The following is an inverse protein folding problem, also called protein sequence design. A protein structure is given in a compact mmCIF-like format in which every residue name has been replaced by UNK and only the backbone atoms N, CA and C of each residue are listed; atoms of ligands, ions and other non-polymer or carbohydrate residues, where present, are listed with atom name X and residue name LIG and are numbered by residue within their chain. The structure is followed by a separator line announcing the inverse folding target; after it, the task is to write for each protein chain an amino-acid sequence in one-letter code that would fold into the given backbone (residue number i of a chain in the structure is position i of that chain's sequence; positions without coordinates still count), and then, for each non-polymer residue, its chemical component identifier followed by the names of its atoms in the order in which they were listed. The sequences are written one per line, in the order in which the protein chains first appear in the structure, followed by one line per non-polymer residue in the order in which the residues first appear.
data_IF_439156153562
#
_entry.id   IF_439156153562
#
_cell.length_a   1.000
_cell.length_b   1.000
_cell.length_c   1.000
_cell.angle_alpha   90.00
_cell.angle_beta   90.00
_cell.angle_gamma   90.00
#
_symmetry.space_group_name_H-M   'P 1'
#
loop_
_entity.id
_entity.type
_entity.pdbx_description
1 polymer ?
#
# COMPACT_ATOMS: atom_id res chain seq x y z
N UNK A 1 -47.52 -2.54 5.17
CA UNK A 1 -46.75 -3.07 4.46
C UNK A 1 -45.27 -3.00 4.62
N UNK A 2 -44.57 -2.27 5.33
CA UNK A 2 -43.33 -2.25 5.04
C UNK A 2 -42.45 -2.71 5.62
N UNK A 3 -41.45 -3.26 3.93
CA UNK A 3 -40.52 -4.49 4.36
C UNK A 3 -39.18 -3.69 4.66
N UNK A 4 -38.69 -4.15 6.29
CA UNK A 4 -37.58 -3.82 6.77
C UNK A 4 -36.75 -4.33 5.42
N UNK A 5 -36.03 -3.80 4.90
CA UNK A 5 -34.70 -4.61 4.39
C UNK A 5 -33.44 -4.49 5.38
N UNK A 6 -33.42 -5.18 6.64
CA UNK A 6 -32.36 -5.21 7.13
C UNK A 6 -31.17 -6.45 6.78
N UNK A 7 -30.62 -5.75 5.79
CA UNK A 7 -29.00 -6.71 5.60
C UNK A 7 -28.18 -7.31 6.78
N UNK A 8 -28.37 -7.84 7.12
CA UNK A 8 -27.26 -8.76 8.36
C UNK A 8 -26.54 -8.59 7.88
N UNK A 9 -25.72 -8.20 8.42
CA UNK A 9 -24.57 -8.08 8.41
C UNK A 9 -23.78 -9.46 9.38
N UNK A 10 -24.33 -10.39 9.64
CA UNK A 10 -24.04 -11.28 10.31
C UNK A 10 -23.35 -12.78 9.99
N UNK A 11 -22.44 -12.44 9.04
CA UNK A 11 -21.12 -13.61 9.09
C UNK A 11 -19.86 -12.19 9.88
N UNK A 12 -19.61 -12.85 10.78
CA UNK A 12 -18.07 -12.44 10.73
C UNK A 12 -17.49 -13.11 10.29
N UNK A 13 -16.80 -11.97 9.43
CA UNK A 13 -15.45 -12.30 8.50
C UNK A 13 -14.57 -12.50 9.69
N UNK A 14 -14.72 -13.42 10.49
CA UNK A 14 -13.19 -13.96 11.45
C UNK A 14 -12.76 -14.86 10.49
N UNK A 15 -11.53 -14.66 9.88
CA UNK A 15 -10.67 -15.67 9.55
C UNK A 15 -10.04 -15.81 11.13
N UNK A 16 -9.81 -17.22 11.07
CA UNK A 16 -9.21 -17.43 12.41
C UNK A 16 -7.79 -17.25 12.47
N UNK A 17 -7.11 -17.22 14.20
CA UNK A 17 -5.74 -16.53 13.73
C UNK A 17 -5.09 -17.48 12.85
N UNK A 18 -5.14 -18.83 12.53
CA UNK A 18 -4.42 -20.20 12.10
C UNK A 18 -4.31 -19.68 10.63
N UNK A 19 -5.98 -18.94 10.19
CA UNK A 19 -5.56 -18.95 8.83
C UNK A 19 -5.19 -17.50 7.96
N UNK A 20 -4.91 -16.69 9.25
CA UNK A 20 -4.39 -15.44 9.46
C UNK A 20 -2.79 -15.69 9.09
N UNK A 21 -2.31 -16.36 9.59
CA UNK A 21 -0.98 -16.69 9.39
C UNK A 21 -0.79 -17.22 8.25
N UNK A 22 -1.81 -18.46 8.01
CA UNK A 22 -1.76 -19.51 6.70
C UNK A 22 -1.28 -17.98 5.35
N UNK A 23 -2.44 -17.41 5.35
CA UNK A 23 -2.47 -16.30 4.31
C UNK A 23 -1.39 -15.56 4.25
N UNK A 24 -0.62 -15.01 5.28
CA UNK A 24 0.87 -14.43 5.46
C UNK A 24 2.22 -15.15 4.92
N UNK A 25 1.55 -16.51 5.48
CA UNK A 25 2.60 -17.21 4.88
C UNK A 25 2.73 -17.53 3.37
N UNK A 26 1.03 -17.96 2.66
CA UNK A 26 1.44 -17.73 1.54
C UNK A 26 1.90 -17.07 0.72
N UNK A 27 1.24 -15.13 0.89
CA UNK A 27 1.87 -13.74 0.17
C UNK A 27 3.15 -14.24 0.59
N UNK A 28 4.43 -14.33 1.16
CA UNK A 28 5.53 -14.28 1.49
C UNK A 28 6.08 -15.07 0.44
N UNK A 29 5.89 -16.51 0.56
CA UNK A 29 6.12 -17.51 -0.46
C UNK A 29 5.70 -17.21 -2.00
N UNK A 30 4.53 -16.77 -2.24
CA UNK A 30 4.03 -16.30 -3.70
C UNK A 30 4.76 -15.14 -4.30
N UNK A 31 4.59 -14.14 -3.39
CA UNK A 31 4.92 -12.78 -3.70
C UNK A 31 5.82 -11.97 -2.95
N UNK A 32 6.11 -12.44 -2.29
CA UNK A 32 7.90 -11.83 -1.60
C UNK A 32 8.97 -11.75 -2.78
N UNK A 33 9.54 -10.93 -2.23
CA UNK A 33 10.78 -10.36 -2.54
C UNK A 33 11.60 -10.18 -1.53
N UNK A 34 13.42 -10.39 -1.68
CA UNK A 34 14.36 -9.56 -0.71
C UNK A 34 13.66 -8.48 -0.21
N UNK A 35 13.41 -7.34 -1.00
CA UNK A 35 12.57 -6.15 -0.23
C UNK A 35 10.99 -6.48 -0.69
N UNK A 36 10.49 -6.37 0.11
CA UNK A 36 8.96 -5.81 -0.10
C UNK A 36 7.82 -7.26 -1.06
N UNK A 37 7.13 -6.60 -1.76
CA UNK A 37 6.28 -7.93 -2.52
C UNK A 37 5.72 -7.49 -3.78
N UNK A 38 5.55 -8.41 -4.64
CA UNK A 38 5.04 -7.87 -5.97
C UNK A 38 3.48 -7.84 -5.70
N UNK A 39 2.66 -7.14 -6.65
CA UNK A 39 1.02 -7.38 -6.34
C UNK A 39 0.16 -8.35 -7.04
N UNK A 40 0.73 -9.44 -7.91
CA UNK A 40 0.49 -10.61 -8.17
C UNK A 40 1.07 -12.06 -8.60
N UNK A 41 0.38 -12.54 -8.82
CA UNK A 41 1.22 -13.89 -9.63
C UNK A 41 1.43 -13.70 -11.40
N UNK A 42 0.23 -12.94 -11.66
CA UNK A 42 0.37 -12.80 -13.27
C UNK A 42 1.91 -12.11 -13.77
N UNK A 43 1.99 -12.62 -15.26
CA UNK A 43 3.21 -11.47 -15.28
C UNK A 43 3.09 -10.21 -15.79
N UNK A 44 1.67 -9.55 -16.11
CA UNK A 44 1.30 -8.38 -16.13
C UNK A 44 1.09 -7.97 -14.58
N UNK A 45 1.37 -8.70 -13.76
CA UNK A 45 0.89 -7.98 -12.22
C UNK A 45 2.61 -7.91 -11.72
N UNK A 46 3.46 -7.63 -12.56
CA UNK A 46 4.92 -7.81 -11.32
C UNK A 46 5.27 -6.18 -11.18
N UNK A 47 6.71 -5.95 -10.33
CA UNK A 47 6.69 -4.75 -9.73
C UNK A 47 5.83 -4.34 -8.56
N UNK A 48 6.74 -3.56 -7.52
CA UNK A 48 6.08 -3.13 -6.23
C UNK A 48 5.20 -1.93 -6.83
N UNK A 49 3.71 -2.00 -5.69
CA UNK A 49 3.34 -1.02 -5.59
C UNK A 49 3.20 -0.03 -4.50
N UNK A 50 3.54 1.00 -3.90
CA UNK A 50 3.59 1.63 -2.48
C UNK A 50 1.84 1.33 -2.06
N UNK A 51 1.02 1.93 -2.75
CA UNK A 51 -0.65 1.59 -2.14
C UNK A 51 -0.90 0.47 -1.61
N UNK A 52 -0.39 -0.57 -2.34
CA UNK A 52 -0.66 -1.93 -2.02
C UNK A 52 -0.06 -2.70 -0.89
N UNK A 53 1.67 -2.14 -0.67
CA UNK A 53 2.47 -2.14 0.21
C UNK A 53 1.91 -1.76 1.63
N UNK A 54 1.50 -0.24 1.30
CA UNK A 54 1.09 0.72 2.40
C UNK A 54 -0.16 -0.26 3.47
N UNK A 55 -1.11 -0.91 2.80
CA UNK A 55 -2.40 -2.06 2.93
C UNK A 55 -1.82 -2.97 3.32
N UNK A 56 -1.07 -4.00 2.77
CA UNK A 56 -0.27 -4.62 3.55
C UNK A 56 0.63 -4.57 5.07
N UNK A 57 1.10 -3.95 5.27
CA UNK A 57 1.91 -2.96 6.33
C UNK A 57 1.11 -3.24 7.33
N UNK A 58 -0.28 -2.43 7.16
CA UNK A 58 -1.59 -1.98 8.06
C UNK A 58 -2.06 -3.34 8.55
N UNK A 59 -2.37 -4.40 7.19
CA UNK A 59 -2.87 -5.46 7.70
C UNK A 59 -1.62 -6.61 8.95
N UNK A 60 -0.54 -7.06 8.11
CA UNK A 60 0.25 -7.14 9.15
C UNK A 60 0.05 -6.46 10.58
N UNK A 61 0.18 -4.87 10.91
CA UNK A 61 0.18 -4.58 12.07
C UNK A 61 -1.26 -4.66 12.88
N UNK A 62 -2.36 -4.67 12.26
CA UNK A 62 -3.74 -5.68 12.55
C UNK A 62 -3.42 -7.10 13.41
N UNK A 63 -2.71 -7.80 12.32
CA UNK A 63 -2.07 -8.83 13.17
C UNK A 63 -1.34 -9.01 14.62
N UNK A 64 -0.24 -8.29 14.26
CA UNK A 64 1.17 -7.83 15.09
C UNK A 64 -0.08 -7.21 16.56
N UNK A 65 -0.93 -7.03 16.28
CA UNK A 65 -1.96 -6.52 18.09
C UNK A 65 -2.16 -7.64 18.82
N UNK A 66 -2.39 -9.09 18.37
CA UNK A 66 -2.06 -10.99 19.22
C UNK A 66 -0.91 -11.34 18.68
N UNK A 67 -0.21 -10.95 17.46
CA UNK A 67 1.10 -11.77 17.55
C UNK A 67 1.94 -10.98 16.59
N UNK A 68 3.28 -9.97 18.38
CA UNK A 68 3.95 -9.19 17.80
C UNK A 68 4.91 -9.15 16.96
N UNK A 69 5.16 -10.71 16.24
CA UNK A 69 6.46 -10.77 15.54
C UNK A 69 5.52 -10.02 14.26
N UNK A 70 4.34 -10.00 13.77
CA UNK A 70 3.93 -9.34 12.58
C UNK A 70 4.11 -7.78 12.23
N UNK A 71 3.96 -7.48 13.55
CA UNK A 71 3.79 -5.79 13.89
C UNK A 71 5.36 -5.47 13.38
N UNK A 72 6.54 -6.07 14.26
CA UNK A 72 8.08 -6.46 13.31
C UNK A 72 8.32 -6.33 11.98
N UNK A 73 7.53 -7.38 11.59
CA UNK A 73 7.31 -7.70 9.86
C UNK A 73 6.92 -6.24 9.25
N UNK A 74 6.01 -5.84 9.96
CA UNK A 74 5.06 -4.36 9.57
C UNK A 74 6.21 -3.44 8.99
N UNK A 75 7.08 -2.62 10.25
CA UNK A 75 7.96 -1.98 10.44
C UNK A 75 9.20 -2.24 9.64
N UNK A 76 9.61 -3.89 9.53
CA UNK A 76 10.47 -3.83 8.79
C UNK A 76 10.34 -3.63 7.44
N UNK A 77 9.13 -4.50 6.62
CA UNK A 77 8.45 -3.99 5.53
C UNK A 77 8.49 -2.05 5.25
N UNK A 78 8.25 -1.46 5.94
CA UNK A 78 8.24 -0.05 5.87
C UNK A 78 9.53 0.80 5.28
N UNK A 79 10.53 0.33 5.93
CA UNK A 79 12.30 0.29 6.35
C UNK A 79 12.77 0.01 5.06
N UNK A 80 12.40 -1.44 4.38
CA UNK A 80 12.90 -1.74 3.00
C UNK A 80 12.79 -1.25 2.38
N UNK A 81 11.51 -0.66 1.97
CA UNK A 81 10.73 -0.37 0.53
C UNK A 81 10.75 1.24 0.39
N UNK A 82 10.87 1.96 1.74
CA UNK A 82 10.52 3.41 1.48
C UNK A 82 11.52 4.34 0.71
N UNK A 83 13.02 4.02 0.93
CA UNK A 83 13.90 5.05 0.55
C UNK A 83 13.66 4.50 -1.15
N UNK A 84 13.35 3.22 -1.94
CA UNK A 84 13.13 3.61 -3.57
C UNK A 84 12.09 3.99 -3.95
N UNK A 85 11.01 4.17 -3.21
CA UNK A 85 9.71 4.89 -3.53
C UNK A 85 9.30 6.85 -3.33
N UNK A 86 10.07 6.36 -2.02
CA UNK A 86 10.30 8.37 -1.87
C UNK A 86 11.13 9.00 -2.26
N UNK A 87 10.49 10.16 -3.21
CA UNK A 87 11.33 11.35 -3.84
C UNK A 87 11.70 12.41 -3.24
N UNK A 88 12.34 13.06 -2.70
CA UNK A 88 12.01 13.89 -1.63
C UNK A 88 12.13 15.51 -2.46
N UNK A 89 10.64 16.13 -1.83
CA UNK A 89 10.19 17.44 -2.04
C UNK A 89 9.54 17.17 -3.06
N UNK A 90 9.73 15.79 -3.97
CA UNK A 90 8.31 16.25 -5.26
C UNK A 90 7.33 14.35 -4.97
N UNK A 91 7.45 13.88 -4.32
CA UNK A 91 6.31 12.54 -4.08
C UNK A 91 6.50 11.00 -3.74
N UNK A 92 6.26 10.41 -4.11
CA UNK A 92 6.32 9.34 -4.09
C UNK A 92 6.05 8.14 -5.44
N UNK A 93 6.82 7.19 -5.88
CA UNK A 93 6.71 6.83 -6.79
C UNK A 93 5.51 5.83 -6.73
N UNK A 94 4.52 5.64 -7.74
CA UNK A 94 3.53 4.14 -7.16
C UNK A 94 3.90 3.09 -7.32
N UNK A 95 4.64 2.81 -8.61
CA UNK A 95 5.42 1.33 -8.91
C UNK A 95 6.99 1.67 -9.26
N UNK A 96 7.51 0.75 -8.40
CA UNK A 96 8.83 0.27 -8.92
C UNK A 96 9.09 -1.30 -9.40
N UNK A 97 10.38 -1.27 -9.68
CA UNK A 97 10.58 -2.68 -10.43
C UNK A 97 11.09 -3.87 -9.15
N UNK A 98 10.62 -5.08 -9.38
CA UNK A 98 10.09 -6.18 -8.14
C UNK A 98 11.75 -6.29 -7.22
N UNK A 99 12.96 -5.75 -7.69
CA UNK A 99 14.04 -5.80 -6.85
C UNK A 99 14.68 -4.91 -6.28
N UNK A 100 13.14 -3.23 -6.44
CA UNK A 100 13.64 -2.05 -6.25
C UNK A 100 14.70 -1.19 -7.11
N UNK A 101 15.57 -1.65 -7.54
CA UNK A 101 16.85 -1.40 -8.40
C UNK A 101 15.63 0.22 -9.34
N UNK A 102 15.26 0.07 -9.28
CA UNK A 102 14.59 1.37 -10.23
C UNK A 102 12.75 2.05 -10.11
N UNK A 103 12.64 2.95 -10.67
CA UNK A 103 10.88 3.23 -11.44
C UNK A 103 10.76 2.20 -12.27
N UNK A 104 9.78 1.73 -12.43
CA UNK A 104 9.05 1.21 -13.21
C UNK A 104 8.84 2.00 -14.61
N UNK A 105 9.15 1.67 -15.91
CA UNK A 105 9.45 2.19 -17.01
C UNK A 105 7.57 3.02 -17.57
N UNK A 106 7.52 3.83 -17.26
CA UNK A 106 5.78 4.24 -18.02
C UNK A 106 5.44 4.60 -16.93
N UNK A 107 5.91 4.79 -15.88
CA UNK A 107 5.11 5.09 -14.53
C UNK A 107 5.81 6.13 -13.73
N UNK A 108 4.75 6.99 -13.40
CA UNK A 108 5.02 8.34 -11.97
C UNK A 108 4.78 8.12 -10.86
N UNK A 109 4.22 9.07 -10.48
CA UNK A 109 3.87 9.72 -8.83
C UNK A 109 2.66 9.47 -8.81
N UNK A 110 2.29 8.52 -7.26
CA UNK A 110 1.36 8.45 -6.71
C UNK A 110 0.97 9.65 -6.05
N UNK A 111 -0.43 10.37 -6.28
CA UNK A 111 -1.30 11.49 -5.98
C UNK A 111 -1.46 11.19 -4.53
N UNK A 112 -1.73 10.01 -4.19
CA UNK A 112 -2.43 9.47 -2.34
C UNK A 112 -1.38 8.89 -1.96
N UNK A 113 -0.18 7.98 -2.89
CA UNK A 113 0.24 7.42 -2.31
C UNK A 113 1.42 7.96 -0.67
N UNK A 114 2.05 9.21 -0.98
CA UNK A 114 1.99 9.86 0.61
C UNK A 114 1.45 9.99 1.59
N UNK A 115 -0.10 10.28 1.01
CA UNK A 115 -0.70 10.27 1.87
C UNK A 115 -0.92 8.58 2.67
N UNK A 116 -1.05 7.29 1.88
CA UNK A 116 -1.24 6.22 2.49
C UNK A 116 0.23 5.88 3.39
N UNK A 117 1.02 6.14 3.03
CA UNK A 117 2.42 5.93 3.45
C UNK A 117 2.32 6.93 5.06
N UNK A 118 2.14 8.32 5.12
CA UNK A 118 1.76 9.26 6.76
C UNK A 118 0.50 8.23 6.94
N UNK A 119 -0.34 8.09 7.00
CA UNK A 119 -1.27 7.32 7.88
C UNK A 119 -0.41 6.00 8.73
N UNK A 120 -0.48 5.39 7.36
CA UNK A 120 0.13 3.88 7.61
C UNK A 120 0.91 3.79 8.97
N UNK A 121 2.73 4.64 8.53
CA UNK A 121 3.35 4.66 9.12
C UNK A 121 3.43 5.12 10.72
N UNK A 122 2.51 6.52 10.34
CA UNK A 122 1.82 6.57 11.74
C UNK A 122 1.35 5.86 12.55
N UNK A 123 0.33 5.05 12.00
CA UNK A 123 -0.49 3.88 12.97
C UNK A 123 0.79 2.32 12.73
N UNK A 124 2.10 2.54 12.50
CA UNK A 124 2.57 1.08 12.81
C UNK A 124 3.42 1.59 14.12
N UNK A 125 4.10 2.72 13.75
CA UNK A 125 5.37 2.47 14.99
C UNK A 125 5.89 4.39 14.43
N UNK A 126 5.13 5.40 15.57
CA UNK A 126 6.26 6.58 15.18
C UNK A 126 7.58 6.83 15.84
N UNK A 127 8.02 6.08 16.87
CA UNK A 127 9.54 5.67 17.24
C UNK A 127 9.95 5.35 16.25
N UNK A 128 9.50 4.17 15.85
CA UNK A 128 10.87 3.36 14.89
C UNK A 128 10.73 3.93 13.37
N UNK A 129 9.84 4.59 12.93
CA UNK A 129 9.21 4.96 11.51
C UNK A 129 9.46 6.72 11.57
N UNK A 130 10.46 7.41 12.88
CA UNK A 130 10.01 8.91 12.77
C UNK A 130 10.87 9.37 11.40
N UNK A 131 11.80 8.99 10.60
CA UNK A 131 12.28 9.69 9.51
C UNK A 131 11.09 9.62 8.87
N UNK A 132 10.58 8.16 8.09
CA UNK A 132 9.76 8.12 6.99
C UNK A 132 8.50 8.72 7.60
N UNK A 133 7.69 9.13 8.81
CA UNK A 133 6.90 9.69 8.82
C UNK A 133 6.92 10.98 8.93
N UNK A 134 8.60 11.82 8.89
CA UNK A 134 8.91 13.52 8.25
C UNK A 134 8.96 13.80 7.02
N UNK A 135 9.28 12.43 6.54
CA UNK A 135 9.49 12.55 4.85
C UNK A 135 8.13 12.67 3.74
N UNK A 136 6.72 11.97 4.70
CA UNK A 136 5.57 12.13 4.06
C UNK A 136 5.13 12.95 5.08
N UNK A 137 5.21 14.00 5.53
CA UNK A 137 4.84 14.54 6.16
C UNK A 137 4.88 16.16 5.32
N UNK A 138 6.27 16.32 4.80
CA UNK A 138 6.68 17.58 4.21
C UNK A 138 6.08 17.14 2.79
N UNK A 139 5.59 16.19 2.27
CA UNK A 139 4.95 16.31 1.03
C UNK A 139 3.20 16.28 1.33
N UNK A 140 2.76 15.83 2.44
CA UNK A 140 1.45 16.06 2.94
C UNK A 140 1.17 17.40 2.87
N UNK A 141 2.26 18.06 3.61
CA UNK A 141 1.86 19.56 4.26
C UNK A 141 1.86 20.47 2.89
N UNK A 142 2.79 20.19 1.75
CA UNK A 142 3.23 20.82 0.54
C UNK A 142 2.08 20.61 -0.25
N UNK A 143 1.08 19.64 -0.18
CA UNK A 143 0.33 19.36 -1.33
C UNK A 143 -1.42 19.28 -0.77
N UNK A 144 -1.24 19.67 0.69
CA UNK A 144 -3.35 19.34 1.15
C UNK A 144 -3.89 20.12 0.67
N UNK A 145 -3.35 21.86 0.24
CA UNK A 145 -4.16 22.94 -0.13
C UNK A 145 -4.52 22.77 -1.58
N UNK A 146 -3.67 22.37 -2.42
CA UNK A 146 -3.54 22.35 -3.40
C UNK A 146 -4.00 20.85 -4.19
N UNK A 147 -4.62 20.06 -3.22
CA UNK A 147 -4.46 18.78 -3.71
C UNK A 147 -5.93 18.72 -4.80
N UNK A 148 -5.55 17.82 -6.10
CA UNK A 148 -6.62 17.82 -7.35
C UNK A 148 -6.16 16.04 -7.21
N UNK A 149 -7.40 15.74 -7.22
CA UNK A 149 -7.59 13.89 -7.30
C UNK A 149 -7.72 14.03 -8.97
N UNK A 150 -6.80 14.16 -9.71
CA UNK A 150 -6.53 13.89 -10.85
C UNK A 150 -4.90 13.52 -11.17
N UNK A 151 -4.78 11.93 -11.42
CA UNK A 151 -3.78 11.72 -11.76
C UNK A 151 -3.09 12.44 -13.20
N UNK A 152 -2.66 13.16 -13.10
CA UNK A 152 -2.05 13.54 -13.95
C UNK A 152 -0.67 13.35 -14.52
N UNK A 153 -0.97 12.31 -15.42
CA UNK A 153 -0.19 11.56 -16.39
C UNK A 153 0.34 12.72 -17.47
N UNK A 154 2.21 12.35 -18.04
CA UNK A 154 2.45 13.16 -18.67
C UNK A 154 1.85 13.06 -19.70
N UNK A 155 1.53 14.44 -20.62
CA UNK A 155 0.59 14.78 -21.77
C UNK A 155 0.42 12.91 -22.43
N UNK A 156 -0.74 12.34 -22.82
CA UNK A 156 -1.46 12.57 -23.85
C UNK A 156 -2.67 11.29 -23.60
N UNK A 157 -4.14 11.62 -23.42
CA UNK A 157 -5.41 11.19 -23.26
C UNK A 157 -5.32 9.62 -22.58
N UNK A 158 -5.66 9.57 -21.44
CA UNK A 158 -6.23 8.60 -20.86
C UNK A 158 -7.61 8.95 -20.67
N UNK A 159 -8.63 8.58 -21.34
CA UNK A 159 -10.15 8.13 -21.56
C UNK A 159 -10.14 6.69 -20.59
N UNK A 160 -10.60 7.19 -19.33
CA UNK A 160 -10.86 6.12 -18.76
C UNK A 160 -12.39 5.35 -19.07
N UNK A 161 -12.89 5.49 -19.98
CA UNK A 161 -14.13 5.12 -20.41
C UNK A 161 -14.02 3.54 -20.74
N UNK A 162 -13.16 2.91 -20.82
CA UNK A 162 -12.70 1.48 -22.16
C UNK A 162 -11.71 0.56 -20.82
N UNK A 163 -11.78 1.06 -19.62
CA UNK A 163 -10.90 -0.24 -18.67
C UNK A 163 -12.42 -1.23 -18.53
N UNK A 164 -12.00 -2.71 -18.71
CA UNK A 164 -13.05 -3.58 -18.36
C UNK A 164 -12.92 -3.81 -16.74
N UNK A 165 -13.12 -3.18 -16.14
CA UNK A 165 -13.99 -3.29 -14.79
C UNK A 165 -15.11 -4.10 -14.54
N UNK A 166 -15.29 -5.18 -15.10
CA UNK A 166 -17.22 -5.56 -15.44
C UNK A 166 -16.59 -6.96 -15.06
N UNK A 167 -17.10 -7.77 -14.47
CA UNK A 167 -17.68 -8.55 -13.93
C UNK A 167 -16.53 -9.27 -13.71
#
# INVERSE_FOLDING_TARGET
MTADFCVSFDKPLLISLQEAEALVADVYRVLGRPRGLRIGEEPDRDGQYFHYLTKWMYALHQLGKVKPEYHERAVKLAKDVHHAFYVPGVGVRWKMLEDLSGPYPGYGLGGLDFYDGFVTYRLLDPAALSAEIVNMQQLVMKNYRSFSCTQVGVREGCDWSGLPWGH
#
